data_IF_543910497791
#
_entry.id   IF_543910497791
#
_cell.length_a   1.000
_cell.length_b   1.000
_cell.length_c   1.000
_cell.angle_alpha   90.00
_cell.angle_beta   90.00
_cell.angle_gamma   90.00
#
_symmetry.space_group_name_H-M   'P 1'
#
loop_
_entity.id
_entity.type
_entity.pdbx_description
1 polymer ?
#
# COMPACT_ATOMS: atom_id res chain seq x y z
N UNK A 1 9.92 -16.43 18.89
CA UNK A 1 8.94 -16.44 17.71
C UNK A 1 8.82 -15.03 17.20
N UNK A 2 9.73 -14.33 16.05
CA UNK A 2 9.32 -12.90 15.74
C UNK A 2 8.10 -13.21 15.28
N UNK A 3 7.32 -12.23 15.51
CA UNK A 3 6.20 -11.90 15.20
C UNK A 3 5.73 -11.59 13.98
N UNK A 4 5.18 -12.43 13.36
CA UNK A 4 4.38 -12.05 11.55
C UNK A 4 4.22 -11.14 11.88
N UNK A 5 4.14 -10.04 12.12
CA UNK A 5 3.77 -8.63 11.82
C UNK A 5 2.95 -8.53 10.09
N UNK A 6 1.61 -9.52 10.36
CA UNK A 6 0.78 -9.46 9.53
C UNK A 6 0.32 -7.74 9.00
N UNK A 7 0.93 -7.20 8.07
CA UNK A 7 0.35 -5.95 7.48
C UNK A 7 -0.93 -5.92 7.58
N UNK A 8 -2.03 -5.14 8.39
CA UNK A 8 -2.85 -4.97 8.48
C UNK A 8 -3.74 -4.09 7.63
N UNK A 9 -3.22 -4.75 5.89
CA UNK A 9 -4.18 -3.92 5.43
C UNK A 9 -5.23 -3.56 5.22
N UNK A 10 -6.32 -3.85 6.30
CA UNK A 10 -7.63 -3.66 6.27
C UNK A 10 -7.97 -2.15 6.98
N UNK A 11 -7.23 -1.98 7.76
CA UNK A 11 -7.19 -0.83 8.43
C UNK A 11 -6.30 0.55 7.88
N UNK A 12 -5.55 0.13 6.80
CA UNK A 12 -5.16 1.05 6.03
C UNK A 12 -5.88 2.52 5.48
N UNK A 13 -5.48 4.13 6.50
CA UNK A 13 -6.38 4.67 5.89
C UNK A 13 -6.10 5.10 4.53
N UNK A 14 -6.65 5.90 3.51
CA UNK A 14 -6.64 6.55 2.43
C UNK A 14 -5.39 7.51 2.70
N UNK A 15 -4.32 7.75 1.38
CA UNK A 15 -3.37 8.48 1.65
C UNK A 15 -1.91 7.83 1.71
N UNK A 16 -2.15 6.66 2.41
CA UNK A 16 -0.84 5.83 2.72
C UNK A 16 -0.05 5.21 1.50
N UNK A 17 1.28 4.99 1.68
CA UNK A 17 2.04 5.01 0.72
C UNK A 17 2.45 2.68 1.12
N UNK A 18 2.10 2.30 -0.40
CA UNK A 18 2.06 0.83 0.25
C UNK A 18 3.30 0.95 -1.04
N UNK A 19 4.09 -0.27 -1.06
CA UNK A 19 4.90 -1.12 -1.30
C UNK A 19 4.89 -2.63 -2.16
N UNK A 20 4.51 -2.82 -3.71
CA UNK A 20 4.55 -3.85 -3.72
C UNK A 20 5.23 -4.55 -4.06
N UNK A 21 5.02 -6.18 -4.26
CA UNK A 21 6.03 -7.28 -4.44
C UNK A 21 7.46 -6.67 -5.20
N UNK A 22 6.87 -6.06 -6.24
CA UNK A 22 7.45 -5.86 -7.57
C UNK A 22 8.43 -4.20 -7.51
N UNK A 23 8.65 -3.82 -5.90
CA UNK A 23 9.27 -2.71 -5.91
C UNK A 23 8.53 -1.11 -6.36
N UNK A 24 7.17 -1.84 -6.67
CA UNK A 24 6.69 -0.28 -6.76
C UNK A 24 5.92 0.30 -5.69
N UNK A 25 5.36 1.62 -5.47
CA UNK A 25 4.75 2.27 -4.46
C UNK A 25 3.90 2.80 -5.11
N UNK A 26 2.59 2.50 -4.46
CA UNK A 26 1.35 2.46 -5.41
C UNK A 26 0.64 3.74 -3.81
N UNK A 27 0.00 4.63 -3.45
CA UNK A 27 -0.79 5.02 -2.92
C UNK A 27 -2.03 5.08 -2.74
N UNK A 28 -2.91 4.71 -1.02
CA UNK A 28 -4.05 4.27 -1.01
C UNK A 28 -5.15 5.32 -1.03
N UNK A 29 -6.01 5.20 -2.70
CA UNK A 29 -6.88 6.37 -2.54
C UNK A 29 -8.18 5.95 -1.60
N UNK A 30 -8.44 4.98 -1.48
CA UNK A 30 -9.68 3.87 -0.54
C UNK A 30 -9.47 2.68 -0.68
N UNK A 31 -9.75 2.13 0.65
CA UNK A 31 -9.88 1.00 0.92
C UNK A 31 -11.45 0.13 1.41
N UNK A 32 -11.79 -0.51 0.58
CA UNK A 32 -12.78 -1.12 0.73
C UNK A 32 -13.24 -1.97 1.96
N UNK A 33 -12.22 -2.32 2.62
CA UNK A 33 -11.54 -3.29 4.09
C UNK A 33 -12.55 -4.19 3.43
N UNK A 34 -12.15 -4.97 2.21
CA UNK A 34 -12.37 -6.73 2.07
C UNK A 34 -11.38 -7.17 2.43
N UNK A 35 -10.00 -6.54 2.20
CA UNK A 35 -8.98 -7.18 2.67
C UNK A 35 -7.96 -8.08 1.55
N UNK A 36 -8.82 -7.85 0.05
CA UNK A 36 -8.38 -8.24 -1.23
C UNK A 36 -8.02 -7.11 -2.39
N UNK A 37 -9.35 -6.35 -1.49
CA UNK A 37 -8.29 -5.61 -3.30
C UNK A 37 -8.49 -4.00 -2.25
N UNK A 38 -7.56 -2.88 -3.11
CA UNK A 38 -6.58 -1.96 -2.49
C UNK A 38 -7.23 -0.52 -3.61
N UNK A 39 -8.27 0.44 -3.94
CA UNK A 39 -7.99 1.41 -4.78
C UNK A 39 -6.68 2.23 -4.79
N UNK A 40 -5.81 2.24 -5.40
CA UNK A 40 -4.75 3.25 -5.47
C UNK A 40 -4.26 3.67 -6.38
N UNK A 41 -3.11 4.79 -6.46
CA UNK A 41 -2.41 5.40 -7.54
C UNK A 41 -1.64 5.15 -7.45
N UNK A 42 -0.87 4.46 -8.68
CA UNK A 42 0.98 4.12 -8.94
C UNK A 42 1.68 5.82 -8.83
N UNK A 43 2.59 5.97 -7.66
CA UNK A 43 3.60 6.96 -7.05
C UNK A 43 5.05 6.89 -7.95
N UNK A 44 5.08 5.64 -8.07
CA UNK A 44 6.50 5.24 -8.78
C UNK A 44 6.49 3.54 -8.99
N UNK A 45 7.00 3.45 -10.11
CA UNK A 45 6.85 2.04 -11.20
C UNK A 45 8.54 1.75 -11.52
N UNK A 46 9.28 1.09 -10.99
CA UNK A 46 11.20 0.79 -11.45
C UNK A 46 11.06 0.52 -12.95
N UNK A 47 9.92 -0.44 -13.39
CA UNK A 47 9.48 -0.77 -14.58
C UNK A 47 8.92 -0.49 -15.85
N UNK A 48 7.63 0.66 -15.31
CA UNK A 48 6.57 0.92 -15.97
C UNK A 48 6.27 2.54 -16.09
N UNK A 49 7.31 2.97 -15.67
CA UNK A 49 6.92 4.93 -15.32
C UNK A 49 5.79 5.59 -16.24
N UNK A 50 5.70 4.82 -17.63
CA UNK A 50 3.86 4.77 -18.26
C UNK A 50 2.84 4.69 -17.01
N UNK A 51 2.83 3.71 -16.06
CA UNK A 51 1.71 3.35 -14.89
C UNK A 51 1.53 4.48 -13.56
N UNK A 52 2.86 5.51 -13.84
CA UNK A 52 2.91 6.33 -12.83
C UNK A 52 2.08 7.74 -13.25
N UNK A 53 0.76 7.65 -12.59
CA UNK A 53 0.31 9.25 -12.26
C UNK A 53 -1.39 9.00 -11.72
N UNK A 54 -2.22 10.22 -11.79
CA UNK A 54 -3.50 10.04 -10.84
C UNK A 54 -4.43 9.08 -11.08
N UNK A 55 -4.13 7.80 -12.30
CA UNK A 55 -5.08 6.84 -12.77
C UNK A 55 -4.79 6.05 -11.47
N UNK A 56 -6.20 5.76 -11.07
CA UNK A 56 -6.88 4.99 -9.84
C UNK A 56 -6.88 3.75 -10.38
N UNK A 57 -5.94 2.43 -9.71
CA UNK A 57 -5.61 0.98 -10.51
C UNK A 57 -6.04 0.33 -9.11
N UNK A 58 -7.02 -0.66 -9.35
CA UNK A 58 -7.45 -1.57 -7.98
C UNK A 58 -5.88 -2.55 -7.90
N UNK A 59 -5.27 -2.58 -7.11
CA UNK A 59 -4.12 -3.52 -6.20
C UNK A 59 -4.52 -4.19 -5.36
N UNK A 60 -4.42 -5.44 -5.58
CA UNK A 60 -4.02 -6.54 -4.84
C UNK A 60 -3.56 -6.81 -3.33
N UNK A 61 -4.33 -6.83 -2.20
CA UNK A 61 -3.62 -6.74 -0.80
C UNK A 61 -2.49 -7.30 -1.03
N UNK A 62 -2.74 -8.85 -1.14
CA UNK A 62 -1.64 -9.64 -1.23
C UNK A 62 0.07 -9.77 -2.29
N UNK A 63 -0.51 -8.62 -3.12
CA UNK A 63 0.62 -7.85 -3.62
C UNK A 63 1.35 -6.98 -2.92
N UNK A 64 0.92 -6.16 -1.90
CA UNK A 64 1.45 -5.42 -0.68
C UNK A 64 2.34 -6.18 0.07
N UNK A 65 3.51 -5.99 0.11
CA UNK A 65 4.88 -6.67 0.91
C UNK A 65 6.01 -5.73 2.39
N UNK A 66 5.30 -4.02 1.82
CA UNK A 66 5.73 -3.37 3.30
C UNK A 66 4.99 -1.93 2.62
N UNK A 67 4.62 -1.13 3.96
CA UNK A 67 4.44 0.51 3.63
C UNK A 67 5.82 0.88 3.17
N UNK A 68 5.53 1.72 2.14
CA UNK A 68 6.58 2.60 1.86
C UNK A 68 6.86 3.95 2.69
N UNK A 69 5.71 4.73 3.75
CA UNK A 69 6.02 5.47 4.43
C UNK A 69 5.87 5.01 5.66
N UNK A 70 7.51 4.76 5.95
CA UNK A 70 7.43 4.37 7.34
C UNK A 70 7.13 4.93 8.80
N UNK A 71 6.07 5.79 8.62
CA UNK A 71 5.62 6.63 9.55
C UNK A 71 4.41 5.99 10.32
N UNK A 72 4.46 5.13 10.92
CA UNK A 72 3.73 4.72 12.23
C UNK A 72 4.65 5.70 13.67
N UNK A 73 3.36 6.72 13.20
CA UNK A 73 3.53 7.39 14.55
C UNK A 73 3.47 6.89 15.25
N UNK A 74 4.17 6.42 16.52
CA UNK A 74 3.78 5.56 18.07
C UNK A 74 3.77 7.00 18.84
N UNK A 75 2.42 7.08 19.21
CA UNK A 75 2.31 7.59 20.36
C UNK A 75 1.67 6.63 21.19
N UNK A 76 2.05 6.06 21.97
CA UNK A 76 1.79 5.28 24.01
C UNK A 76 1.68 6.50 24.52
N UNK A 77 0.61 5.78 24.87
CA UNK A 77 0.22 7.04 26.09
C UNK A 77 -1.22 6.13 26.88
#
# INVERSE_FOLDING_TARGET
MSGHNALNLIDIKPGARLRTNEGAVVELIENPQDGVWLICRYVEHPSEPELVGDDERTVFAQDIVDMADGHQQGEGS
#
